data_IF_713425649425
#
_entry.id   IF_713425649425
#
_cell.length_a   1.000
_cell.length_b   1.000
_cell.length_c   1.000
_cell.angle_alpha   90.00
_cell.angle_beta   90.00
_cell.angle_gamma   90.00
#
_symmetry.space_group_name_H-M   'P 1'
#
loop_
_entity.id
_entity.type
_entity.pdbx_description
1 polymer ?
#
# COMPACT_ATOMS: atom_id res chain seq x y z
N UNK A 1 2.00 -15.81 22.03
CA UNK A 1 1.53 -14.58 21.53
C UNK A 1 3.02 -13.80 23.02
N UNK A 2 3.81 -13.39 22.39
CA UNK A 2 4.65 -12.45 23.10
C UNK A 2 3.93 -11.47 24.14
N UNK A 3 4.94 -10.74 24.64
CA UNK A 3 4.40 -9.37 25.59
C UNK A 3 5.08 -8.26 24.78
N UNK A 4 4.36 -8.31 24.03
CA UNK A 4 4.59 -6.57 22.83
C UNK A 4 3.28 -6.02 22.98
N UNK A 5 2.61 -6.40 23.73
CA UNK A 5 1.00 -5.67 23.75
C UNK A 5 0.64 -5.04 25.25
N UNK A 6 0.16 -4.17 24.96
CA UNK A 6 -0.46 -3.44 26.41
C UNK A 6 -2.10 -4.51 26.73
N UNK A 7 -1.84 -4.60 27.38
CA UNK A 7 -3.54 -5.72 28.08
C UNK A 7 -4.94 -4.75 27.12
N UNK A 8 -5.68 -5.43 26.56
CA UNK A 8 -6.49 -4.80 26.25
C UNK A 8 -7.45 -4.64 27.03
N UNK A 9 -7.72 -3.25 27.67
CA UNK A 9 -8.73 -2.95 28.86
C UNK A 9 -10.42 -2.19 28.44
N UNK A 10 -10.83 -2.53 27.35
CA UNK A 10 -12.00 -2.01 26.74
C UNK A 10 -12.60 -3.52 26.63
N UNK A 11 -13.89 -3.36 27.05
CA UNK A 11 -14.75 -3.91 27.12
C UNK A 11 -15.06 -4.73 25.27
N UNK A 12 -15.49 -5.65 25.10
CA UNK A 12 -16.11 -6.22 23.81
C UNK A 12 -17.11 -5.54 23.48
N UNK A 13 -17.28 -5.78 22.65
CA UNK A 13 -18.84 -4.78 21.62
C UNK A 13 -20.24 -5.56 22.22
N UNK A 14 -20.75 -4.62 22.64
CA UNK A 14 -22.02 -5.12 23.25
C UNK A 14 -23.27 -4.35 22.82
N UNK A 15 -22.87 -4.39 21.45
CA UNK A 15 -24.24 -3.30 20.55
C UNK A 15 -24.34 -2.29 20.70
N UNK A 16 -23.28 -1.22 21.53
CA UNK A 16 -23.61 0.20 21.63
C UNK A 16 -23.58 0.66 19.80
N UNK A 17 -24.34 2.15 19.72
CA UNK A 17 -24.17 2.36 18.45
C UNK A 17 -23.06 3.39 17.99
N UNK A 18 -21.87 3.62 18.23
CA UNK A 18 -20.99 4.66 17.43
C UNK A 18 -21.80 5.31 16.16
N UNK A 19 -22.04 4.74 15.88
CA UNK A 19 -22.91 5.38 14.03
C UNK A 19 -24.48 5.82 13.87
N UNK A 20 -24.54 6.75 13.38
CA UNK A 20 -25.79 7.44 13.74
C UNK A 20 -26.35 6.31 12.56
N UNK A 21 -27.91 6.83 12.12
CA UNK A 21 -28.59 6.31 11.18
C UNK A 21 -28.23 6.52 9.53
N UNK A 22 -27.33 7.08 9.10
CA UNK A 22 -26.78 7.67 8.40
C UNK A 22 -25.30 6.53 8.30
N UNK A 23 -25.25 5.70 8.82
CA UNK A 23 -24.20 5.06 9.19
C UNK A 23 -22.78 6.08 9.17
N UNK A 24 -22.79 7.15 9.86
CA UNK A 24 -21.88 8.11 9.94
C UNK A 24 -21.52 7.80 11.33
N UNK A 25 -20.23 8.64 12.13
CA UNK A 25 -19.87 8.94 13.62
C UNK A 25 -20.91 9.51 14.28
N UNK A 26 -21.03 9.57 15.47
CA UNK A 26 -22.18 10.53 16.17
C UNK A 26 -21.27 11.55 16.25
N UNK A 27 -22.36 12.77 16.20
CA UNK A 27 -21.34 13.65 16.08
C UNK A 27 -20.35 14.32 17.47
N UNK A 28 -20.36 13.87 18.29
CA UNK A 28 -19.75 13.72 20.09
C UNK A 28 -18.17 12.82 19.33
N UNK A 29 -18.48 11.69 18.87
CA UNK A 29 -16.89 11.18 18.86
C UNK A 29 -16.20 11.72 17.52
N UNK A 30 -17.26 12.04 16.41
CA UNK A 30 -16.72 12.97 15.36
C UNK A 30 -15.97 14.40 15.73
N UNK A 31 -16.48 14.88 16.05
CA UNK A 31 -15.56 16.19 17.23
C UNK A 31 -14.07 15.73 17.88
N UNK A 32 -14.62 14.87 18.50
CA UNK A 32 -13.29 14.26 19.65
C UNK A 32 -12.37 13.71 18.39
N UNK A 33 -12.25 13.14 17.68
CA UNK A 33 -11.80 12.49 16.61
C UNK A 33 -11.08 13.84 15.69
N UNK A 34 -11.73 15.35 15.89
CA UNK A 34 -10.88 15.91 14.61
C UNK A 34 -10.12 17.23 16.00
N UNK A 35 -10.72 16.97 16.96
CA UNK A 35 -9.60 17.65 17.97
C UNK A 35 -8.70 16.82 18.35
N UNK A 36 -8.59 15.20 18.05
CA UNK A 36 -7.18 15.05 18.34
C UNK A 36 -6.68 14.80 17.00
N UNK A 37 -7.16 15.10 15.78
CA UNK A 37 -6.12 15.64 14.74
C UNK A 37 -5.62 16.53 14.70
N UNK A 38 -6.60 17.63 15.20
CA UNK A 38 -5.84 19.16 15.20
C UNK A 38 -4.39 19.26 16.38
N UNK A 39 -4.96 18.11 17.02
CA UNK A 39 -3.59 18.20 18.57
C UNK A 39 -2.52 17.32 18.03
N UNK A 40 -2.60 16.35 16.95
CA UNK A 40 -1.53 15.71 17.03
C UNK A 40 -0.71 16.23 15.31
N UNK A 41 -1.42 16.86 14.72
CA UNK A 41 -1.39 17.74 13.35
C UNK A 41 0.14 19.00 14.05
N UNK A 42 -0.69 19.59 15.44
CA UNK A 42 0.09 20.92 15.86
C UNK A 42 1.07 20.66 16.73
N UNK A 43 1.51 18.86 17.18
CA UNK A 43 2.98 18.28 17.22
C UNK A 43 3.62 17.49 16.30
N UNK A 44 3.11 17.52 14.90
CA UNK A 44 3.60 17.05 13.60
C UNK A 44 4.55 18.38 13.48
N UNK A 45 3.53 19.78 13.11
CA UNK A 45 4.08 20.83 12.50
C UNK A 45 5.25 21.53 13.27
N UNK A 46 5.26 21.56 14.44
CA UNK A 46 6.20 21.91 15.09
C UNK A 46 7.66 21.01 15.26
N UNK A 47 7.68 20.10 14.80
CA UNK A 47 8.95 19.18 14.86
C UNK A 47 9.06 18.61 13.25
N UNK A 48 8.52 19.17 12.09
CA UNK A 48 9.05 19.20 10.80
C UNK A 48 10.23 19.23 10.88
N UNK A 49 10.64 20.01 11.53
CA UNK A 49 12.52 20.79 11.52
C UNK A 49 13.33 19.86 11.42
N UNK A 50 12.71 18.56 12.19
CA UNK A 50 13.44 17.45 13.08
C UNK A 50 13.78 16.22 11.98
N UNK A 51 12.55 16.27 10.94
CA UNK A 51 12.35 15.30 10.11
C UNK A 51 13.73 15.31 9.22
N UNK A 52 14.11 14.40 8.68
CA UNK A 52 15.58 14.19 7.84
C UNK A 52 14.95 14.32 6.49
N UNK A 53 15.73 15.78 6.02
CA UNK A 53 15.19 16.17 4.59
C UNK A 53 15.95 15.88 3.21
N UNK A 54 16.55 15.13 3.66
CA UNK A 54 17.58 14.25 2.25
C UNK A 54 15.96 13.10 2.17
N UNK A 55 15.09 12.97 2.84
CA UNK A 55 13.93 11.62 3.30
C UNK A 55 12.64 11.92 2.38
N UNK A 56 12.71 11.75 0.66
CA UNK A 56 11.80 12.22 0.02
C UNK A 56 10.56 11.01 -0.06
N UNK A 57 10.50 9.55 0.18
CA UNK A 57 9.62 9.03 0.45
C UNK A 57 8.43 8.59 1.30
N UNK A 58 7.44 8.24 0.55
CA UNK A 58 6.47 8.29 1.06
C UNK A 58 6.22 7.50 2.42
N UNK A 59 6.94 6.27 2.82
CA UNK A 59 7.18 5.27 3.64
C UNK A 59 7.76 6.23 5.06
N UNK A 60 8.71 6.94 5.00
CA UNK A 60 9.58 7.83 6.38
C UNK A 60 9.28 9.24 5.71
N UNK A 61 9.19 9.64 4.84
CA UNK A 61 9.87 10.92 4.23
C UNK A 61 8.83 11.72 4.18
N UNK A 62 8.76 13.02 3.57
CA UNK A 62 8.22 14.42 3.00
C UNK A 62 6.92 14.25 2.23
N UNK A 63 7.08 13.21 1.25
CA UNK A 63 6.05 12.76 0.64
C UNK A 63 4.75 12.10 1.31
N UNK A 64 5.41 10.76 2.32
CA UNK A 64 4.18 10.70 3.13
C UNK A 64 3.59 11.76 3.93
N UNK A 65 3.94 12.63 4.35
CA UNK A 65 3.30 13.91 5.10
C UNK A 65 2.62 14.29 3.86
N UNK A 66 3.08 15.08 2.39
CA UNK A 66 2.19 14.79 1.58
C UNK A 66 1.00 14.65 1.92
N UNK A 67 0.97 13.09 1.64
CA UNK A 67 -0.06 12.61 1.42
C UNK A 67 -1.23 12.15 2.75
N UNK A 68 -0.30 12.19 3.43
CA UNK A 68 -1.67 12.99 5.25
C UNK A 68 -2.63 14.02 4.79
N UNK A 69 -1.27 15.14 4.65
CA UNK A 69 -2.34 16.57 4.08
C UNK A 69 -3.13 16.37 2.67
N UNK A 70 -3.29 15.88 1.74
CA UNK A 70 -4.08 15.89 0.54
C UNK A 70 -5.13 14.91 1.19
N UNK A 71 -5.40 13.76 2.01
CA UNK A 71 -5.91 13.29 2.51
C UNK A 71 -7.07 13.74 3.23
N UNK A 72 -6.50 14.80 4.43
CA UNK A 72 -6.92 15.86 5.57
C UNK A 72 -7.92 16.56 4.61
N UNK A 73 -7.13 17.42 3.13
CA UNK A 73 -8.19 18.01 2.44
C UNK A 73 -9.02 17.54 1.88
N UNK A 74 -9.77 16.06 1.78
CA UNK A 74 -10.61 15.22 1.21
C UNK A 74 -11.46 15.43 2.46
N UNK A 75 -11.31 15.28 3.55
CA UNK A 75 -12.06 14.52 4.51
C UNK A 75 -12.29 15.52 5.95
N UNK A 76 -11.61 16.65 5.12
CA UNK A 76 -12.17 18.00 6.43
C UNK A 76 -12.37 18.85 5.39
N UNK A 77 -13.42 19.28 5.00
CA UNK A 77 -13.74 20.19 3.53
C UNK A 77 -13.71 21.55 4.02
N UNK A 78 -13.49 21.99 5.36
CA UNK A 78 -13.39 23.62 5.95
C UNK A 78 -12.17 23.87 6.24
N UNK A 79 -10.88 22.88 5.57
CA UNK A 79 -9.70 23.59 5.99
C UNK A 79 -8.51 22.77 4.72
N UNK A 80 -9.73 22.51 3.77
CA UNK A 80 -9.55 21.49 2.13
C UNK A 80 -7.93 22.66 1.50
N UNK A 81 -8.42 23.95 1.29
CA UNK A 81 -7.45 24.77 0.67
C UNK A 81 -5.86 24.93 1.58
N UNK A 82 -5.96 25.35 2.66
CA UNK A 82 -4.90 25.07 3.95
C UNK A 82 -3.89 23.79 3.37
N UNK A 83 -4.89 23.01 3.76
CA UNK A 83 -4.02 21.77 3.82
C UNK A 83 -3.74 20.99 2.73
N UNK A 84 -4.42 21.17 1.03
CA UNK A 84 -3.70 21.00 0.11
C UNK A 84 -2.62 21.98 -0.40
N UNK A 85 -2.33 23.58 0.21
CA UNK A 85 -1.26 24.26 0.22
C UNK A 85 0.13 23.41 0.91
N UNK A 86 -0.68 23.02 2.28
CA UNK A 86 0.75 21.83 2.95
C UNK A 86 0.95 20.96 1.94
N UNK A 87 -0.03 19.98 1.52
CA UNK A 87 0.31 18.74 0.73
C UNK A 87 1.47 19.47 -0.39
N UNK A 88 1.24 20.57 -1.26
CA UNK A 88 1.85 21.06 -2.56
C UNK A 88 3.29 21.36 -2.08
N UNK A 89 3.43 21.86 -0.87
CA UNK A 89 5.16 22.33 -0.41
C UNK A 89 5.33 21.56 -0.17
N UNK A 90 5.33 20.09 0.88
CA UNK A 90 5.85 19.02 1.07
C UNK A 90 6.08 18.42 -0.02
N UNK A 91 5.05 18.19 -1.17
CA UNK A 91 5.47 17.16 -2.51
C UNK A 91 6.36 17.76 -3.40
N UNK A 92 6.36 19.03 -3.18
CA UNK A 92 7.02 20.12 -4.38
C UNK A 92 8.89 20.02 -3.69
N UNK A 93 8.77 19.65 -2.69
CA UNK A 93 10.59 19.37 -2.21
C UNK A 93 10.47 17.83 -1.71
N UNK A 94 9.73 16.82 -1.74
CA UNK A 94 9.54 15.43 -2.13
C UNK A 94 10.65 15.72 -3.20
N UNK A 95 9.93 15.99 -4.27
CA UNK A 95 10.41 15.67 -5.88
C UNK A 95 11.42 16.03 -6.43
N UNK A 96 12.27 16.97 -5.40
CA UNK A 96 13.86 17.36 -5.72
C UNK A 96 14.74 16.42 -5.39
N UNK A 97 14.22 15.02 -4.30
CA UNK A 97 15.30 14.18 -3.94
C UNK A 97 15.02 12.70 -4.71
N UNK A 98 14.41 12.62 -5.83
CA UNK A 98 14.50 11.64 -6.82
C UNK A 98 15.74 11.05 -6.79
N UNK A 99 16.01 9.99 -6.89
CA UNK A 99 17.16 9.40 -7.65
C UNK A 99 17.17 8.15 -8.07
N UNK A 100 15.67 7.38 -8.70
CA UNK A 100 15.78 6.54 -9.72
C UNK A 100 16.45 5.39 -9.14
N UNK A 101 16.67 4.89 -7.70
CA UNK A 101 16.97 3.60 -7.02
C UNK A 101 16.00 2.45 -6.83
N UNK A 102 14.95 2.76 -6.81
CA UNK A 102 13.44 2.16 -5.94
C UNK A 102 12.09 2.37 -7.09
N UNK A 103 11.63 1.53 -7.37
CA UNK A 103 10.51 1.43 -8.51
C UNK A 103 9.11 1.33 -7.17
N UNK A 104 9.28 1.64 -6.38
CA UNK A 104 8.03 1.53 -5.47
C UNK A 104 6.86 2.47 -5.00
N UNK A 105 5.95 2.45 -4.74
CA UNK A 105 5.10 3.44 -4.28
C UNK A 105 5.76 4.22 -2.61
N UNK A 106 5.91 3.29 -1.69
CA UNK A 106 6.34 3.33 -0.15
C UNK A 106 7.91 4.12 -0.47
N UNK A 107 8.73 3.31 -0.94
CA UNK A 107 10.40 3.74 -0.71
C UNK A 107 11.09 4.17 -1.86
N UNK A 108 10.16 4.43 -2.79
CA UNK A 108 10.79 4.63 -4.14
C UNK A 108 10.35 6.01 -4.86
N UNK A 109 10.99 6.91 -6.10
CA UNK A 109 10.38 7.76 -7.00
C UNK A 109 9.56 7.78 -7.39
N UNK A 110 8.37 6.42 -7.30
CA UNK A 110 7.31 6.41 -8.19
C UNK A 110 5.76 6.97 -7.04
N UNK A 111 6.19 6.69 -5.62
CA UNK A 111 5.27 7.04 -4.38
C UNK A 111 4.95 8.95 -4.67
N UNK A 112 6.55 9.75 -4.66
CA UNK A 112 6.33 11.41 -4.96
C UNK A 112 5.53 11.92 -6.29
N UNK A 113 5.82 11.05 -7.04
CA UNK A 113 5.64 11.42 -8.65
C UNK A 113 3.92 11.41 -8.61
N UNK A 114 3.96 9.90 -7.60
CA UNK A 114 2.25 10.04 -7.92
C UNK A 114 1.22 10.53 -7.29
N UNK A 115 1.81 11.10 -5.62
CA UNK A 115 0.93 11.85 -5.17
C UNK A 115 1.08 13.63 -5.47
N UNK A 116 2.61 13.95 -6.22
CA UNK A 116 2.40 14.99 -6.49
C UNK A 116 1.21 15.17 -8.22
N UNK A 117 1.31 13.93 -8.83
CA UNK A 117 0.32 14.39 -9.87
C UNK A 117 -1.02 13.87 -9.54
N UNK A 118 -1.72 13.69 -8.51
CA UNK A 118 -2.82 13.94 -8.14
C UNK A 118 -2.98 15.53 -7.41
N UNK A 119 -2.33 15.89 -6.52
CA UNK A 119 -1.99 17.30 -6.13
C UNK A 119 -1.62 18.61 -7.20
N UNK A 120 -1.27 17.67 -8.29
CA UNK A 120 -1.28 19.12 -9.50
C UNK A 120 -2.91 18.71 -10.34
N UNK A 121 -3.32 17.68 -10.52
CA UNK A 121 -4.28 17.15 -11.25
C UNK A 121 -5.64 18.13 -10.41
N UNK A 122 -5.51 17.52 -9.40
CA UNK A 122 -6.86 18.11 -8.49
C UNK A 122 -6.55 19.71 -8.26
N UNK A 123 -5.40 21.02 -8.50
CA UNK A 123 -5.04 21.84 -8.20
C UNK A 123 -5.39 22.41 -9.85
N UNK A 124 -5.72 21.84 -10.70
CA UNK A 124 -5.93 22.11 -12.37
C UNK A 124 -4.88 22.54 -12.84
N UNK A 125 -3.25 22.24 -12.85
CA UNK A 125 -2.28 21.99 -13.10
C UNK A 125 -1.88 20.77 -14.30
N UNK A 126 -2.60 20.17 -15.07
CA UNK A 126 -2.65 19.34 -15.88
C UNK A 126 -1.49 19.22 -16.56
N UNK A 127 -0.78 19.67 -16.82
CA UNK A 127 0.40 19.63 -17.76
C UNK A 127 1.34 19.26 -16.23
N UNK A 128 1.59 20.08 -15.02
CA UNK A 128 2.39 19.24 -14.19
C UNK A 128 2.16 17.77 -13.60
N UNK A 129 0.73 17.71 -13.84
CA UNK A 129 0.15 15.93 -13.71
C UNK A 129 0.84 15.03 -14.59
N UNK A 130 0.67 15.36 -15.60
CA UNK A 130 1.08 14.61 -17.50
C UNK A 130 2.51 14.20 -16.86
N UNK A 131 3.03 15.67 -16.61
CA UNK A 131 4.90 15.20 -16.34
C UNK A 131 5.10 14.04 -15.41
N UNK A 132 4.31 14.65 -14.14
CA UNK A 132 4.55 13.21 -13.22
C UNK A 132 4.34 11.82 -13.68
N UNK A 133 3.23 11.91 -14.25
CA UNK A 133 2.26 10.32 -14.89
C UNK A 133 3.88 9.83 -15.88
N UNK A 134 4.35 10.55 -16.84
CA UNK A 134 5.16 10.31 -17.53
C UNK A 134 6.22 9.62 -17.33
N UNK A 135 6.94 10.29 -15.90
CA UNK A 135 8.06 9.62 -15.53
C UNK A 135 7.57 8.44 -14.56
N UNK A 136 6.71 8.57 -14.07
CA UNK A 136 6.10 6.91 -13.83
C UNK A 136 6.18 5.93 -15.01
N UNK A 137 5.62 6.10 -15.82
CA UNK A 137 5.18 4.65 -16.92
C UNK A 137 7.03 5.11 -18.06
N UNK A 138 7.67 5.94 -17.71
CA UNK A 138 9.26 5.41 -18.07
C UNK A 138 9.72 4.32 -17.84
N UNK A 139 9.49 4.34 -16.18
CA UNK A 139 10.06 3.09 -15.42
C UNK A 139 9.60 1.90 -15.14
N UNK A 140 8.72 1.47 -16.42
CA UNK A 140 8.10 0.35 -16.70
C UNK A 140 9.43 -0.65 -17.31
N UNK A 141 10.08 -0.04 -18.14
CA UNK A 141 11.33 -1.07 -18.85
C UNK A 141 12.37 -1.45 -16.97
N UNK A 142 12.63 -0.57 -15.86
CA UNK A 142 13.24 -0.83 -15.03
C UNK A 142 12.08 -2.26 -13.84
N UNK A 143 10.54 -1.53 -13.93
CA UNK A 143 9.91 -2.32 -13.24
C UNK A 143 10.05 -4.07 -13.76
N UNK A 144 10.06 -3.95 -15.02
CA UNK A 144 10.02 -5.32 -15.56
C UNK A 144 11.68 -5.75 -15.51
N UNK A 145 12.43 -5.66 -15.44
CA UNK A 145 13.85 -6.23 -14.56
C UNK A 145 13.17 -7.46 -13.88
N UNK A 146 14.35 -8.55 -14.06
CA UNK A 146 14.45 -9.38 -13.37
C UNK A 146 15.56 -9.23 -12.05
N UNK A 147 16.09 -7.92 -12.00
CA UNK A 147 16.74 -7.28 -10.57
C UNK A 147 15.81 -6.76 -9.71
N UNK A 148 14.45 -6.32 -9.68
CA UNK A 148 13.65 -6.01 -9.13
C UNK A 148 13.16 -7.25 -8.33
N UNK A 149 12.50 -6.97 -6.88
CA UNK A 149 12.12 -8.08 -5.77
C UNK A 149 10.64 -8.10 -6.50
N UNK A 150 9.44 -8.36 -6.14
CA UNK A 150 7.98 -8.55 -6.34
C UNK A 150 7.64 -8.12 -5.04
N UNK A 151 8.09 -7.87 -3.61
CA UNK A 151 6.96 -7.38 -2.99
C UNK A 151 6.57 -5.75 -2.80
N UNK A 152 6.01 -5.18 -1.79
CA UNK A 152 5.53 -4.17 -1.92
C UNK A 152 6.18 -3.09 -1.54
N UNK A 153 6.99 -3.02 -0.21
CA UNK A 153 7.77 -1.74 -0.29
C UNK A 153 8.86 -1.21 -0.94
N UNK A 154 10.17 -2.53 -2.18
CA UNK A 154 10.72 -1.82 -3.11
C UNK A 154 10.45 -2.57 -4.38
N UNK A 155 9.68 -3.46 -4.26
CA UNK A 155 9.63 -4.18 -5.68
C UNK A 155 7.81 -3.83 -6.84
N UNK A 156 7.96 -4.71 -7.44
CA UNK A 156 6.79 -4.81 -8.45
C UNK A 156 4.99 -4.72 -8.40
N UNK A 157 5.41 -4.99 -6.99
CA UNK A 157 3.83 -4.95 -6.23
C UNK A 157 3.85 -3.62 -5.92
N UNK A 158 4.92 -3.08 -5.23
CA UNK A 158 4.80 -1.43 -5.18
C UNK A 158 4.48 -0.40 -6.03
N UNK A 159 4.89 -0.74 -7.15
CA UNK A 159 4.82 -0.36 -8.50
C UNK A 159 3.40 -0.57 -9.26
N UNK A 160 3.37 -1.66 -9.04
CA UNK A 160 1.52 -2.01 -9.63
C UNK A 160 0.48 -1.00 -8.88
N UNK A 161 1.29 -0.96 -7.13
CA UNK A 161 -0.22 -0.09 -6.58
C UNK A 161 0.08 1.09 -7.22
N UNK A 162 0.95 1.90 -7.30
CA UNK A 162 1.69 3.28 -7.65
C UNK A 162 0.42 3.28 -9.26
N UNK A 163 0.12 2.12 -10.23
CA UNK A 163 -0.79 2.50 -11.19
C UNK A 163 -2.05 2.55 -10.64
N UNK A 164 -2.24 1.74 -10.16
CA UNK A 164 -3.46 1.85 -9.30
C UNK A 164 -4.00 2.58 -8.86
N UNK A 165 -3.17 3.03 -8.15
CA UNK A 165 -3.76 4.40 -7.20
C UNK A 165 -3.24 5.72 -8.38
N UNK A 166 -3.06 5.89 -9.03
CA UNK A 166 -3.58 6.72 -10.21
C UNK A 166 -4.77 7.00 -11.07
N UNK A 167 -4.90 5.29 -11.43
CA UNK A 167 -6.81 5.48 -11.59
C UNK A 167 -7.37 5.80 -11.20
N UNK A 168 -7.00 5.27 -9.48
CA UNK A 168 -8.28 5.57 -8.86
C UNK A 168 -8.33 7.10 -8.97
N UNK A 169 -7.19 7.50 -8.41
CA UNK A 169 -7.11 9.33 -7.72
C UNK A 169 -7.60 10.17 -9.16
N UNK A 170 -7.29 10.04 -9.85
CA UNK A 170 -7.41 10.77 -11.53
C UNK A 170 -8.78 10.04 -12.64
N UNK A 171 -8.29 9.07 -12.65
CA UNK A 171 -9.46 8.21 -13.65
C UNK A 171 -8.67 6.95 -14.79
N UNK A 172 -9.05 6.32 -15.03
CA UNK A 172 -8.99 5.25 -15.47
C UNK A 172 -7.97 4.95 -16.83
N UNK A 173 -8.23 6.35 -17.60
CA UNK A 173 -7.52 6.84 -18.70
C UNK A 173 -6.24 7.00 -18.37
N UNK A 174 -5.72 7.06 -17.35
CA UNK A 174 -4.75 8.19 -17.19
C UNK A 174 -3.54 7.20 -17.68
N UNK A 175 -4.03 5.52 -17.21
CA UNK A 175 -2.64 4.56 -17.32
C UNK A 175 -3.39 3.72 -18.08
N UNK A 176 -2.68 3.56 -19.03
CA UNK A 176 -2.82 1.92 -20.38
C UNK A 176 -2.95 0.82 -19.56
N UNK A 177 -4.27 0.02 -19.59
CA UNK A 177 -4.79 -1.74 -19.43
C UNK A 177 -3.15 -2.14 -19.60
N UNK A 178 -2.74 -2.34 -20.72
CA UNK A 178 -1.43 -3.02 -21.18
C UNK A 178 -0.10 -2.65 -19.87
N UNK A 179 -0.09 -1.63 -19.80
CA UNK A 179 0.89 -1.44 -18.98
C UNK A 179 0.23 -1.78 -17.32
N UNK A 180 -0.75 -1.98 -16.57
CA UNK A 180 -0.62 -2.71 -15.62
C UNK A 180 -1.12 -4.24 -15.39
N UNK A 181 -1.23 -4.64 -17.03
CA UNK A 181 -1.30 -6.20 -17.34
C UNK A 181 0.11 -6.90 -17.22
N UNK A 182 1.28 -5.89 -18.19
CA UNK A 182 2.34 -6.40 -18.14
C UNK A 182 3.49 -6.61 -16.72
N UNK A 183 2.76 -5.53 -15.77
CA UNK A 183 3.41 -5.65 -14.70
C UNK A 183 2.78 -7.00 -13.96
N UNK A 184 1.63 -7.15 -14.26
CA UNK A 184 1.00 -8.08 -13.40
C UNK A 184 1.79 -9.55 -13.93
N UNK A 185 1.50 -9.56 -14.97
CA UNK A 185 2.21 -10.83 -15.52
C UNK A 185 3.79 -11.09 -15.06
N UNK A 186 4.48 -10.20 -14.78
CA UNK A 186 5.77 -10.20 -14.58
C UNK A 186 5.81 -10.91 -13.44
N UNK A 187 5.11 -10.26 -12.10
CA UNK A 187 4.98 -10.48 -10.82
C UNK A 187 4.44 -11.96 -10.78
N UNK A 188 3.83 -12.38 -11.94
CA UNK A 188 3.07 -13.88 -11.44
C UNK A 188 4.12 -14.89 -12.17
N UNK A 189 4.95 -14.31 -13.54
CA UNK A 189 5.73 -15.01 -14.19
C UNK A 189 6.73 -14.89 -12.99
N UNK A 190 7.34 -14.47 -12.34
CA UNK A 190 8.64 -14.35 -11.29
C UNK A 190 8.27 -15.32 -10.34
N UNK A 191 7.22 -15.31 -9.47
CA UNK A 191 6.47 -16.54 -8.55
C UNK A 191 6.55 -17.55 -8.72
N UNK A 192 5.91 -17.86 -10.08
CA UNK A 192 6.17 -19.34 -10.65
C UNK A 192 6.97 -19.55 -10.88
N UNK A 193 8.06 -18.88 -11.63
CA UNK A 193 9.71 -19.45 -11.97
C UNK A 193 10.23 -19.84 -10.07
N UNK A 194 10.12 -19.11 -9.45
CA UNK A 194 10.33 -19.31 -8.11
C UNK A 194 9.94 -20.27 -7.24
N UNK A 195 8.79 -20.69 -6.74
CA UNK A 195 7.81 -21.29 -6.96
C UNK A 195 8.50 -23.25 -7.31
N UNK A 196 8.74 -23.07 -8.29
CA UNK A 196 9.36 -24.67 -9.42
C UNK A 196 10.93 -24.33 -8.63
N UNK A 197 11.29 -23.95 -8.66
CA UNK A 197 12.93 -24.12 -8.66
C UNK A 197 13.08 -24.13 -7.17
N UNK A 198 12.17 -23.86 -6.16
CA UNK A 198 12.12 -24.04 -5.02
C UNK A 198 11.48 -25.60 -4.14
N UNK A 199 10.79 -25.67 -5.44
CA UNK A 199 9.85 -26.82 -5.14
C UNK A 199 8.27 -26.80 -4.14
N UNK A 200 8.54 -25.15 -4.44
CA UNK A 200 6.97 -25.08 -2.93
C UNK A 200 5.80 -25.43 -3.16
N UNK A 201 5.02 -25.91 -2.22
CA UNK A 201 3.43 -26.47 -2.31
C UNK A 201 2.76 -24.95 -3.02
N UNK A 202 3.37 -24.14 -2.97
CA UNK A 202 1.70 -22.71 -3.32
C UNK A 202 2.01 -22.40 -4.85
N UNK A 203 1.83 -22.42 -5.59
CA UNK A 203 1.81 -22.02 -7.07
C UNK A 203 2.64 -21.01 -7.54
N UNK A 204 2.68 -19.94 -6.24
CA UNK A 204 3.16 -18.46 -6.49
C UNK A 204 3.77 -18.58 -5.13
N UNK A 205 5.41 -18.62 -5.12
CA UNK A 205 6.12 -17.86 -3.77
C UNK A 205 7.28 -16.73 -3.98
N UNK A 206 7.38 -16.15 -3.29
CA UNK A 206 8.58 -14.87 -3.58
C UNK A 206 9.91 -15.13 -2.32
N UNK A 207 10.53 -14.38 -3.01
CA UNK A 207 11.93 -14.21 -1.67
C UNK A 207 12.42 -12.61 -1.72
N UNK A 208 12.86 -12.23 -0.83
CA UNK A 208 13.48 -10.45 -0.39
C UNK A 208 14.61 -11.00 0.61
N UNK A 209 15.59 -10.64 0.29
CA UNK A 209 16.53 -10.52 1.20
C UNK A 209 16.72 -11.95 2.04
N UNK A 210 16.52 -13.28 1.29
CA UNK A 210 17.14 -14.29 1.35
C UNK A 210 16.16 -15.21 2.02
N UNK A 211 15.08 -14.51 2.25
CA UNK A 211 13.66 -15.18 3.50
C UNK A 211 12.54 -15.13 2.55
N UNK A 212 11.63 -15.69 2.39
CA UNK A 212 10.14 -16.39 1.84
C UNK A 212 9.44 -15.57 2.96
N UNK A 213 9.21 -14.33 2.68
CA UNK A 213 8.17 -13.69 3.36
C UNK A 213 6.90 -13.63 3.19
N UNK A 214 5.81 -14.37 4.39
CA UNK A 214 4.39 -14.43 3.84
C UNK A 214 3.68 -12.98 4.39
N UNK A 215 4.06 -11.53 4.88
CA UNK A 215 3.01 -10.57 5.68
C UNK A 215 3.18 -9.84 4.30
N UNK A 216 2.46 -8.62 4.51
CA UNK A 216 2.01 -8.34 3.35
C UNK A 216 2.84 -6.74 3.44
N UNK A 217 3.80 -6.43 3.98
CA UNK A 217 5.28 -5.70 3.58
C UNK A 217 6.39 -6.45 2.58
N UNK A 218 6.59 -7.27 2.86
CA UNK A 218 7.94 -8.06 2.39
C UNK A 218 7.37 -9.55 1.72
N UNK A 219 6.04 -9.75 1.59
CA UNK A 219 5.84 -11.18 1.72
C UNK A 219 4.95 -11.26 0.48
N UNK A 220 3.90 -12.74 0.18
CA UNK A 220 3.42 -13.57 -0.46
C UNK A 220 1.82 -12.68 -0.32
N UNK A 221 1.92 -12.74 1.10
CA UNK A 221 0.39 -11.92 1.54
C UNK A 221 -0.21 -10.70 0.78
N UNK A 222 0.73 -9.89 0.47
CA UNK A 222 0.31 -8.49 -0.24
C UNK A 222 0.62 -8.47 -1.15
N UNK A 223 1.40 -8.71 -1.77
CA UNK A 223 1.75 -9.29 -3.55
C UNK A 223 0.23 -10.15 -3.72
N UNK A 224 -0.05 -11.09 -3.45
CA UNK A 224 -1.61 -11.94 -3.31
C UNK A 224 -2.67 -11.14 -3.49
N UNK A 225 -2.88 -9.88 -2.43
CA UNK A 225 -3.66 -9.22 -2.08
C UNK A 225 -3.99 -8.28 -3.22
N UNK A 226 -3.02 -7.69 -3.36
CA UNK A 226 -3.18 -6.60 -4.85
C UNK A 226 -3.12 -7.08 -6.18
N UNK A 227 -2.62 -8.19 -6.44
CA UNK A 227 -3.04 -9.35 -7.75
C UNK A 227 -4.51 -9.53 -7.97
N UNK A 228 -4.94 -9.86 -6.65
CA UNK A 228 -6.63 -10.29 -6.32
C UNK A 228 -7.34 -8.91 -6.98
N UNK A 229 -7.13 -7.35 -6.19
CA UNK A 229 -7.68 -6.35 -5.99
C UNK A 229 -7.72 -5.92 -8.21
N UNK A 230 -6.42 -6.27 -8.67
CA UNK A 230 -6.41 -6.38 -10.26
C UNK A 230 -7.26 -7.01 -11.02
N UNK A 231 -7.14 -8.23 -10.80
CA UNK A 231 -7.87 -8.98 -11.59
C UNK A 231 -9.50 -9.31 -11.36
N UNK A 232 -10.37 -8.87 -10.08
CA UNK A 232 -11.10 -8.42 -9.77
C UNK A 232 -11.58 -7.55 -10.20
N UNK A 233 -10.66 -6.59 -10.50
CA UNK A 233 -11.63 -4.93 -11.02
C UNK A 233 -11.95 -5.29 -12.62
N UNK A 234 -13.18 -4.60 -13.15
CA UNK A 234 -13.69 -4.39 -14.34
C UNK A 234 -12.60 -4.61 -15.53
N UNK A 235 -12.09 -3.05 -15.81
CA UNK A 235 -10.85 -3.13 -16.45
C UNK A 235 -9.97 -4.08 -17.05
N UNK A 236 -9.98 -5.27 -16.35
CA UNK A 236 -8.57 -6.38 -16.22
C UNK A 236 -9.68 -7.72 -16.41
N UNK A 237 -10.75 -8.07 -16.70
CA UNK A 237 -11.39 -9.00 -16.89
C UNK A 237 -10.52 -10.93 -17.10
N UNK A 238 -9.74 -10.32 -18.26
CA UNK A 238 -8.42 -11.03 -19.26
C UNK A 238 -7.91 -11.80 -17.88
N UNK A 239 -7.51 -11.05 -16.64
CA UNK A 239 -6.63 -11.60 -16.15
C UNK A 239 -7.51 -12.50 -14.49
N UNK A 240 -8.74 -12.41 -14.90
CA UNK A 240 -9.59 -13.60 -13.87
C UNK A 240 -9.26 -15.29 -14.47
N UNK A 241 -8.78 -15.47 -14.90
CA UNK A 241 -8.23 -17.01 -14.98
C UNK A 241 -7.27 -17.46 -14.20
N UNK A 242 -6.27 -16.54 -13.87
CA UNK A 242 -5.23 -16.20 -12.69
C UNK A 242 -5.82 -16.47 -11.16
N UNK A 243 -7.01 -16.00 -10.52
CA UNK A 243 -7.42 -15.98 -9.77
C UNK A 243 -7.47 -17.76 -9.16
N UNK A 244 -8.39 -18.17 -10.01
CA UNK A 244 -8.17 -19.47 -9.58
C UNK A 244 -7.26 -20.74 -10.17
N UNK A 245 -6.61 -20.23 -11.10
CA UNK A 245 -5.34 -21.18 -11.02
C UNK A 245 -4.15 -20.70 -10.62
N UNK A 246 -3.67 -19.71 -9.88
CA UNK A 246 -2.64 -19.11 -8.87
C UNK A 246 -3.38 -18.46 -7.69
N UNK A 247 -3.95 -17.17 -7.51
CA UNK A 247 -4.09 -16.73 -6.22
C UNK A 247 -5.23 -16.84 -5.18
N UNK A 248 -6.16 -18.16 -5.90
CA UNK A 248 -6.72 -18.61 -4.78
C UNK A 248 -6.25 -19.95 -4.53
N UNK A 249 -5.24 -20.96 -4.98
CA UNK A 249 -4.23 -21.67 -3.98
C UNK A 249 -3.51 -21.38 -3.66
N UNK A 250 -2.62 -20.41 -3.90
CA UNK A 250 -1.89 -19.29 -3.14
C UNK A 250 -2.42 -18.72 -1.51
N UNK A 251 -3.50 -18.47 -1.47
CA UNK A 251 -4.40 -18.11 -0.60
C UNK A 251 -4.76 -18.97 0.33
N UNK A 252 -4.99 -20.39 -0.19
CA UNK A 252 -5.19 -21.65 0.45
C UNK A 252 -3.62 -22.13 1.03
N UNK A 253 -2.51 -22.28 0.66
CA UNK A 253 -1.12 -22.46 1.00
C UNK A 253 -1.01 -20.99 2.12
N UNK A 254 -1.48 -20.18 1.87
CA UNK A 254 -1.13 -18.86 3.21
C UNK A 254 -2.29 -19.24 4.56
N UNK A 255 -3.08 -19.69 3.96
CA UNK A 255 -3.98 -20.24 5.11
C UNK A 255 -3.27 -21.23 6.07
N UNK A 256 -2.70 -21.95 5.57
CA UNK A 256 -2.01 -23.05 6.12
C UNK A 256 -0.26 -22.45 7.17
N UNK A 257 -0.67 -21.41 6.95
CA UNK A 257 0.59 -20.64 7.62
C UNK A 257 0.32 -20.41 9.02
N UNK A 258 -1.07 -19.78 9.03
CA UNK A 258 -1.59 -19.85 10.30
C UNK A 258 -1.12 -20.79 11.57
N UNK A 259 -0.86 -19.91 12.91
CA UNK A 259 -0.26 -20.29 13.95
C UNK A 259 -1.62 -20.81 15.05
N UNK A 260 -1.54 -21.27 16.17
CA UNK A 260 -2.06 -22.13 17.39
C UNK A 260 -2.79 -20.72 17.77
N UNK A 261 -2.32 -20.00 17.55
CA UNK A 261 -2.87 -18.53 18.67
C UNK A 261 -3.59 -17.92 17.33
N UNK A 262 -4.40 -18.24 16.04
CA UNK A 262 -4.92 -17.40 15.29
C UNK A 262 -3.74 -16.65 14.31
N UNK A 263 -2.62 -16.03 14.96
CA UNK A 263 -1.49 -15.17 14.51
C UNK A 263 -1.27 -16.14 13.04
N UNK A 264 0.19 -15.13 12.43
CA UNK A 264 0.58 -15.81 11.16
C UNK A 264 2.04 -15.61 11.28
N UNK A 265 2.87 -16.78 10.84
CA UNK A 265 4.16 -16.71 10.70
C UNK A 265 4.77 -15.38 9.92
N UNK A 266 5.99 -15.19 9.98
CA UNK A 266 6.61 -13.95 9.82
C UNK A 266 6.94 -14.29 8.06
N UNK A 267 7.84 -15.46 8.02
CA UNK A 267 8.68 -16.14 7.13
C UNK A 267 8.43 -17.72 7.09
N UNK A 268 8.94 -18.27 6.08
CA UNK A 268 9.15 -19.80 6.13
C UNK A 268 9.75 -20.26 7.22
N UNK A 269 10.97 -19.55 7.52
CA UNK A 269 11.97 -20.65 8.57
C UNK A 269 11.29 -19.74 9.40
N UNK A 270 10.11 -19.04 10.29
CA UNK A 270 10.23 -18.23 11.48
C UNK A 270 9.05 -19.34 12.09
N UNK A 271 8.96 -19.90 13.16
CA UNK A 271 8.07 -20.40 13.90
C UNK A 271 7.69 -19.42 14.93
N UNK A 272 8.04 -18.05 15.12
CA UNK A 272 7.90 -17.17 16.07
C UNK A 272 6.52 -16.48 16.42
N UNK A 273 5.58 -17.16 16.85
CA UNK A 273 4.59 -15.69 17.58
C UNK A 273 4.84 -14.77 18.08
N UNK A 274 5.16 -14.05 17.59
CA UNK A 274 5.56 -12.38 18.13
C UNK A 274 4.80 -10.99 17.70
N UNK A 275 4.65 -11.22 16.25
CA UNK A 275 4.25 -10.05 15.38
C UNK A 275 2.88 -9.94 15.26
N UNK A 276 2.32 -8.61 15.58
CA UNK A 276 0.63 -8.64 15.26
C UNK A 276 1.34 -6.85 14.68
N UNK A 277 1.34 -7.06 13.32
CA UNK A 277 1.75 -5.84 12.55
C UNK A 277 1.02 -5.75 11.14
N UNK A 278 0.53 -4.75 10.58
CA UNK A 278 0.62 -4.92 9.21
C UNK A 278 1.29 -5.38 7.99
N UNK A 279 3.26 -5.49 8.77
CA UNK A 279 3.98 -5.98 7.73
C UNK A 279 3.80 -7.03 8.40
N UNK A 280 3.97 -8.16 8.98
CA UNK A 280 4.13 -9.13 9.43
C UNK A 280 2.98 -9.83 10.59
N UNK A 281 1.87 -10.47 10.56
CA UNK A 281 1.71 -11.64 11.20
C UNK A 281 0.12 -11.09 10.98
N UNK A 282 -1.12 -11.27 11.91
CA UNK A 282 -2.43 -11.75 11.43
C UNK A 282 -3.02 -10.28 11.05
N UNK A 283 -2.38 -8.94 11.39
CA UNK A 283 -3.33 -7.68 10.36
C UNK A 283 -2.51 -7.32 9.22
N UNK A 284 -1.49 -8.51 8.69
CA UNK A 284 -1.03 -8.76 7.38
C UNK A 284 -1.72 -9.34 6.44
N UNK A 285 -2.88 -10.23 7.29
CA UNK A 285 -3.17 -11.24 6.27
C UNK A 285 -4.84 -10.89 6.15
N UNK A 286 -5.49 -10.25 7.00
CA UNK A 286 -6.92 -9.49 7.06
C UNK A 286 -7.35 -9.03 5.61
N UNK A 287 -6.20 -8.37 4.66
CA UNK A 287 -6.51 -7.13 4.01
C UNK A 287 -6.60 -8.90 2.82
N UNK A 288 -6.16 -9.68 3.08
CA UNK A 288 -5.86 -10.46 1.54
C UNK A 288 -6.97 -11.44 1.59
N UNK A 289 -7.52 -11.90 3.07
CA UNK A 289 -8.51 -13.34 3.02
C UNK A 289 -9.62 -12.34 3.24
N UNK A 290 -10.15 -11.21 3.65
CA UNK A 290 -11.13 -9.96 3.14
C UNK A 290 -11.23 -10.50 1.68
N UNK A 291 -10.17 -9.53 0.77
CA UNK A 291 -10.33 -9.76 -0.78
C UNK A 291 -10.73 -11.38 -1.31
N UNK A 292 -10.11 -12.29 -0.71
CA UNK A 292 -10.35 -13.37 -1.16
C UNK A 292 -11.89 -13.86 -1.26
N UNK A 293 -12.43 -13.43 -0.22
CA UNK A 293 -13.93 -13.66 0.02
C UNK A 293 -14.75 -13.29 -0.31
N UNK A 294 -14.36 -11.36 -1.07
CA UNK A 294 -15.42 -11.05 -2.05
C UNK A 294 -15.58 -11.69 -3.20
#
# INVERSE_FOLDING_TARGET
MSDRFFKNNYPDYDGEQYLGPDNQLVPQLRSTITQWIGHHLGILESNLNQTNPSDGSVYTGSAGIALLYMRLAQLLPDQSSNYMSKAKTLIDSALKLLNGQVISFLCGDPGPLAIAAVIYYKSGDQKASDQCIQKILSMKRNALSHSNPDEYLYGRAGYLYTLMFLRREIGHHVIDAQHITDIFEAIIKSGEKYARQTGSRSPLMYQWHGSEYMGAAHGVSGIAYLLLKVAHHESFAHLRPYIDSHLLPTVEFLKSKCLSSGNYISSSDSASDKLVQWCHGAPSFVYLFNQAYE
#
